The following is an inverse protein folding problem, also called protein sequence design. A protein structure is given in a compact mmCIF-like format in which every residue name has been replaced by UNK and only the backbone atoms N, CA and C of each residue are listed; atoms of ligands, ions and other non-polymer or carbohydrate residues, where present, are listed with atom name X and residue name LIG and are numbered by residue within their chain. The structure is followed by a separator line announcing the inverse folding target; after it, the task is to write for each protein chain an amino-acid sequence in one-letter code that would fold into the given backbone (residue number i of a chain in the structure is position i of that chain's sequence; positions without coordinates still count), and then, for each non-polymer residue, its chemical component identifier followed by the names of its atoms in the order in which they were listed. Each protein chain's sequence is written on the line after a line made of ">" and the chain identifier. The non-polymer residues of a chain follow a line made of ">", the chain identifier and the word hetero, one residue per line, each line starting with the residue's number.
data_IF_221347260167
#
_entry.id   IF_221347260167
#
_cell.length_a   1.000
_cell.length_b   1.000
_cell.length_c   1.000
_cell.angle_alpha   90.00
_cell.angle_beta   90.00
_cell.angle_gamma   90.00
#
_symmetry.space_group_name_H-M   'P 1'
#
loop_
_entity.id
_entity.type
_entity.pdbx_description
1 polymer ?
#
# COMPACT_ATOMS: atom_id res chain seq x y z
N UNK A 1 9.65 11.32 -15.84
CA UNK A 1 8.69 11.43 -15.12
C UNK A 1 9.25 11.11 -13.64
N UNK A 2 8.78 11.83 -13.11
CA UNK A 2 9.36 11.73 -11.32
C UNK A 2 8.41 10.99 -10.52
N UNK A 3 8.63 10.40 -9.36
CA UNK A 3 7.63 9.45 -8.51
C UNK A 3 6.75 10.19 -8.60
N UNK A 4 6.25 11.68 -8.17
CA UNK A 4 5.04 12.06 -7.82
C UNK A 4 4.54 12.12 -9.14
N UNK A 5 4.96 11.79 -10.51
CA UNK A 5 4.13 11.75 -11.89
C UNK A 5 3.68 10.58 -11.84
N UNK A 6 4.27 9.73 -11.95
CA UNK A 6 4.27 7.65 -11.74
C UNK A 6 2.49 7.61 -10.85
N UNK A 7 2.39 8.24 -9.81
CA UNK A 7 1.07 8.02 -9.19
C UNK A 7 -0.52 8.56 -10.16
N UNK A 8 0.38 9.79 -10.43
CA UNK A 8 -0.82 10.38 -10.95
C UNK A 8 -1.41 9.83 -12.38
N UNK A 9 -0.35 9.86 -13.47
CA UNK A 9 0.13 8.63 -14.39
C UNK A 9 -1.35 7.72 -14.05
N UNK A 10 -0.66 7.02 -13.33
CA UNK A 10 -1.70 5.74 -12.72
C UNK A 10 -3.22 6.09 -12.30
N UNK A 11 -3.24 6.92 -11.86
CA UNK A 11 -4.75 7.29 -11.43
C UNK A 11 -5.50 7.98 -12.22
N UNK A 12 -4.81 8.67 -13.32
CA UNK A 12 -5.57 8.72 -14.55
C UNK A 12 -6.14 7.73 -15.63
N UNK A 13 -5.03 7.25 -15.85
CA UNK A 13 -4.80 5.90 -16.47
C UNK A 13 -5.73 4.54 -16.43
N UNK A 14 -5.81 4.40 -14.86
CA UNK A 14 -6.71 2.89 -14.36
C UNK A 14 -7.36 3.64 -13.26
N UNK A 15 -8.44 4.05 -13.77
CA UNK A 15 -9.20 4.85 -13.23
C UNK A 15 -10.38 4.06 -12.39
N UNK A 16 -10.50 2.68 -12.51
CA UNK A 16 -11.09 1.95 -11.25
C UNK A 16 -9.91 1.34 -10.34
N UNK A 17 -8.78 1.62 -10.08
CA UNK A 17 -7.64 0.98 -9.40
C UNK A 17 -7.56 2.06 -8.19
N UNK A 18 -8.20 3.10 -8.26
CA UNK A 18 -7.54 4.27 -7.34
C UNK A 18 -9.57 4.94 -7.31
N UNK A 19 -9.53 4.71 -5.52
CA UNK A 19 -10.83 4.85 -5.47
C UNK A 19 -10.87 6.11 -4.30
N UNK A 20 -11.31 7.65 -4.48
CA UNK A 20 -11.47 8.46 -3.32
C UNK A 20 -12.46 8.03 -1.91
N UNK A 21 -11.70 8.25 -1.12
CA UNK A 21 -13.07 7.70 0.30
C UNK A 21 -12.80 8.89 1.17
N UNK A 22 -14.04 9.27 1.16
CA UNK A 22 -14.59 10.37 2.02
C UNK A 22 -13.88 9.79 3.48
N UNK A 23 -13.68 11.55 3.93
CA UNK A 23 -13.76 11.55 5.59
C UNK A 23 -14.68 10.85 6.56
N UNK A 24 -14.41 10.07 7.45
CA UNK A 24 -14.74 8.99 8.05
C UNK A 24 -15.84 7.83 7.73
N UNK A 25 -15.63 7.46 6.51
CA UNK A 25 -15.84 6.23 5.80
C UNK A 25 -15.07 4.79 6.33
N UNK A 26 -16.32 3.99 6.79
CA UNK A 26 -15.52 2.97 7.34
C UNK A 26 -14.84 1.95 6.34
N UNK A 27 -13.76 1.49 6.44
CA UNK A 27 -12.98 0.24 5.53
C UNK A 27 -12.44 -0.56 7.02
N UNK A 28 -12.68 -1.84 5.81
CA UNK A 28 -12.76 -2.93 6.69
C UNK A 28 -10.83 -3.66 6.61
N UNK A 29 -10.22 -3.81 7.43
CA UNK A 29 -8.74 -4.50 7.12
C UNK A 29 -8.80 -5.40 8.95
N UNK A 30 -7.97 -6.41 8.35
CA UNK A 30 -7.69 -7.59 9.06
C UNK A 30 -6.23 -6.44 9.50
N UNK A 31 -5.29 -6.12 9.12
CA UNK A 31 -4.24 -6.19 9.33
C UNK A 31 -4.00 -4.68 8.56
N UNK A 32 -3.15 -3.41 9.15
CA UNK A 32 -2.96 -2.06 9.20
C UNK A 32 -1.70 -1.89 8.99
N UNK A 33 -0.94 -1.39 8.60
CA UNK A 33 0.47 -1.06 8.37
C UNK A 33 0.49 0.37 8.59
N UNK A 34 1.53 0.87 9.16
CA UNK A 34 1.38 2.14 9.04
C UNK A 34 3.05 2.66 9.16
N UNK A 35 3.15 3.54 8.06
CA UNK A 35 4.98 3.99 7.75
C UNK A 35 5.02 5.50 8.19
N UNK A 36 5.28 5.44 9.27
CA UNK A 36 5.44 6.79 10.67
C UNK A 36 6.02 7.50 9.42
N UNK A 37 7.24 7.76 8.75
CA UNK A 37 7.94 8.20 8.22
C UNK A 37 6.94 9.20 7.05
N UNK A 38 6.29 8.62 7.01
CA UNK A 38 5.42 9.01 5.44
C UNK A 38 4.43 10.10 6.15
N UNK A 39 3.56 9.50 7.46
CA UNK A 39 3.03 10.53 8.01
C UNK A 39 3.66 11.52 8.43
N UNK A 40 5.10 11.65 9.11
CA UNK A 40 5.46 12.53 9.35
C UNK A 40 6.26 13.71 8.49
N UNK A 41 6.45 12.98 7.19
CA UNK A 41 6.75 14.01 6.13
C UNK A 41 5.36 14.81 5.75
N UNK A 42 4.66 13.69 5.31
CA UNK A 42 2.91 14.55 5.34
C UNK A 42 2.75 16.03 6.38
N UNK A 43 3.10 15.49 7.57
CA UNK A 43 2.46 17.20 8.43
C UNK A 43 3.55 17.92 8.88
N UNK A 44 4.55 18.12 8.32
CA UNK A 44 5.55 18.59 8.11
C UNK A 44 5.40 19.59 7.03
N UNK A 45 5.03 19.01 6.14
CA UNK A 45 4.96 20.00 5.08
C UNK A 45 3.35 20.40 5.23
N UNK A 46 2.52 20.39 5.79
CA UNK A 46 1.09 20.81 5.81
C UNK A 46 1.50 22.34 7.41
N UNK A 47 2.82 21.86 7.64
CA UNK A 47 3.01 23.36 9.16
C UNK A 47 3.91 23.98 8.49
N UNK A 48 4.89 23.65 7.14
CA UNK A 48 5.04 25.04 6.04
C UNK A 48 4.43 25.77 5.16
N UNK A 49 2.91 25.41 4.72
CA UNK A 49 2.17 25.79 4.28
C UNK A 49 0.90 26.33 4.79
N UNK A 50 0.56 26.21 5.91
CA UNK A 50 -0.65 26.97 7.06
C UNK A 50 -0.45 26.69 8.15
N UNK A 51 -0.73 27.84 8.88
CA UNK A 51 -0.96 27.55 10.67
C UNK A 51 -1.98 27.24 10.70
N UNK A 52 -1.91 25.62 10.67
CA UNK A 52 -3.30 25.16 11.35
C UNK A 52 -2.70 23.93 12.11
N UNK A 53 -3.13 24.11 13.86
CA UNK A 53 -3.56 22.64 14.53
C UNK A 53 -3.60 21.22 13.74
N UNK A 54 -2.77 20.68 14.66
CA UNK A 54 -2.79 19.22 14.67
C UNK A 54 -4.50 19.39 14.90
N UNK A 55 -5.84 18.76 13.96
CA UNK A 55 -7.05 18.31 14.59
C UNK A 55 -6.94 17.51 16.43
N UNK A 56 -7.57 17.95 17.02
CA UNK A 56 -7.52 17.31 18.12
C UNK A 56 -8.20 15.76 18.24
N UNK A 57 -7.74 14.60 18.76
CA UNK A 57 -8.23 13.53 19.25
C UNK A 57 -9.66 13.02 18.65
N UNK A 58 -9.60 12.37 17.44
CA UNK A 58 -10.60 11.66 16.81
C UNK A 58 -10.88 10.36 16.33
N UNK A 59 -11.60 9.91 17.39
CA UNK A 59 -11.27 8.36 17.31
C UNK A 59 -11.42 7.41 16.31
N UNK A 60 -10.89 6.48 15.80
CA UNK A 60 -10.46 5.85 15.16
C UNK A 60 -11.67 4.62 14.99
N UNK A 61 -12.79 4.82 14.60
CA UNK A 61 -14.10 3.51 14.58
C UNK A 61 -13.51 2.81 14.05
N UNK A 62 -13.08 1.80 14.16
CA UNK A 62 -12.66 0.09 14.05
C UNK A 62 -14.19 -0.65 13.69
N UNK A 63 -14.16 -1.34 12.80
CA UNK A 63 -15.75 -1.99 11.91
C UNK A 63 -15.88 -3.21 12.00
N UNK A 64 -14.89 -4.14 12.78
CA UNK A 64 -14.74 -5.26 13.17
C UNK A 64 -14.26 -6.04 14.42
N UNK A 65 -15.40 -6.34 15.45
CA UNK A 65 -15.37 -6.98 16.46
C UNK A 65 -13.87 -7.97 16.12
N UNK A 66 -13.14 -8.70 15.41
CA UNK A 66 -12.04 -9.54 15.79
C UNK A 66 -10.75 -9.23 15.08
N UNK A 67 -9.78 -9.71 15.47
CA UNK A 67 -8.71 -9.30 16.33
C UNK A 67 -8.03 -8.43 14.75
N UNK A 68 -7.82 -7.27 15.16
CA UNK A 68 -6.98 -6.48 14.28
C UNK A 68 -5.16 -6.29 14.68
N UNK A 69 -4.08 -6.17 13.32
CA UNK A 69 -3.49 -6.65 13.83
C UNK A 69 -2.32 -4.63 13.80
N UNK A 70 -2.28 -4.41 13.71
CA UNK A 70 -1.78 -2.92 13.48
C UNK A 70 -0.02 -3.20 13.52
N UNK A 71 0.84 -2.87 12.67
CA UNK A 71 2.14 -2.55 12.68
C UNK A 71 2.65 -1.48 11.99
N UNK A 72 3.25 -0.76 12.86
CA UNK A 72 3.56 0.34 12.89
C UNK A 72 5.31 0.30 13.12
N UNK A 73 5.72 0.42 11.17
CA UNK A 73 6.95 0.46 11.03
C UNK A 73 7.48 2.01 10.56
N UNK A 74 8.27 2.59 11.19
CA UNK A 74 9.48 3.89 10.84
C UNK A 74 10.72 3.66 10.94
N UNK A 75 11.35 4.51 10.44
CA UNK A 75 12.97 4.21 9.88
C UNK A 75 14.06 5.69 10.49
N UNK A 76 12.83 6.59 10.78
CA UNK A 76 13.90 7.68 11.44
C UNK A 76 12.74 8.97 12.23
N UNK A 77 12.33 7.99 13.33
CA UNK A 77 12.40 9.50 13.93
C UNK A 77 12.47 8.99 15.61
N UNK A 78 13.47 9.49 15.81
CA UNK A 78 14.13 9.77 16.94
C UNK A 78 14.75 11.46 16.46
N UNK A 79 14.58 12.06 18.00
CA UNK A 79 15.04 13.08 18.08
C UNK A 79 16.39 13.03 18.25
N UNK A 80 17.45 14.06 18.23
CA UNK A 80 18.86 14.00 18.10
C UNK A 80 19.01 13.52 19.81
N UNK A 81 18.15 13.44 20.43
CA UNK A 81 18.22 12.72 21.55
C UNK A 81 18.27 11.20 21.96
N UNK A 82 18.11 10.37 20.94
CA UNK A 82 17.48 8.93 21.11
C UNK A 82 16.10 8.63 21.19
N UNK A 83 15.28 10.09 21.49
CA UNK A 83 13.64 9.57 21.75
C UNK A 83 12.90 9.60 20.44
N UNK A 84 11.90 8.81 20.37
CA UNK A 84 10.90 8.88 19.75
C UNK A 84 10.04 9.97 20.06
N UNK A 85 9.73 10.60 19.15
CA UNK A 85 8.80 12.31 18.79
C UNK A 85 7.56 12.29 19.66
N UNK A 86 7.18 13.28 20.30
CA UNK A 86 6.42 12.96 21.20
C UNK A 86 5.08 13.26 20.41
N UNK A 87 5.08 13.19 19.06
CA UNK A 87 3.81 12.72 18.25
C UNK A 87 3.74 11.62 18.88
N UNK A 88 4.25 10.01 17.87
CA UNK A 88 4.44 8.88 17.87
C UNK A 88 4.21 8.46 18.94
N UNK A 89 4.93 9.07 20.19
CA UNK A 89 4.72 8.96 21.87
C UNK A 89 2.82 8.71 22.49
N UNK A 90 2.59 10.68 21.90
CA UNK A 90 1.32 10.72 21.48
C UNK A 90 0.21 9.54 21.08
N UNK A 91 0.35 9.21 19.89
CA UNK A 91 -0.30 8.64 18.86
C UNK A 91 0.08 7.06 19.85
N UNK A 92 0.85 6.53 20.52
CA UNK A 92 1.02 5.19 21.52
C UNK A 92 0.26 5.34 22.76
N UNK A 93 0.28 6.84 23.23
CA UNK A 93 -0.85 7.07 24.44
C UNK A 93 -2.62 7.14 24.01
N UNK A 94 -2.42 7.55 23.00
CA UNK A 94 -4.10 7.49 22.30
C UNK A 94 -4.64 6.12 22.02
N UNK A 95 -3.49 5.33 21.32
CA UNK A 95 -4.21 3.97 21.19
C UNK A 95 -4.53 2.97 22.19
N UNK A 96 -3.13 3.73 23.53
CA UNK A 96 -3.39 2.38 24.35
C UNK A 96 -4.35 2.59 25.35
N UNK A 97 -4.54 3.97 25.48
CA UNK A 97 -6.05 4.27 25.77
C UNK A 97 -7.31 4.09 25.35
N UNK A 98 -7.35 3.85 24.11
CA UNK A 98 -8.47 3.48 23.20
C UNK A 98 -9.31 2.21 23.52
N UNK A 99 -10.72 2.01 23.77
CA UNK A 99 -11.43 0.38 23.90
C UNK A 99 -10.75 -0.67 23.16
N UNK A 100 -10.31 0.04 21.67
CA UNK A 100 -10.06 -1.09 20.52
C UNK A 100 -8.67 -1.73 21.30
N UNK A 101 -8.25 -1.17 21.97
CA UNK A 101 -6.96 -2.21 22.64
C UNK A 101 -7.33 -3.21 22.97
N UNK A 102 -8.47 -4.05 23.97
CA UNK A 102 -8.61 -5.16 23.88
C UNK A 102 -8.54 -6.42 22.55
N UNK A 103 -9.18 -5.69 21.51
CA UNK A 103 -8.94 -6.80 20.19
C UNK A 103 -7.73 -6.61 19.56
N UNK A 104 -6.42 -5.99 19.78
CA UNK A 104 -5.40 -5.28 19.01
C UNK A 104 -4.12 -6.10 19.15
N UNK A 105 -3.60 -6.29 18.27
CA UNK A 105 -2.00 -6.73 19.05
C UNK A 105 -1.41 -5.45 17.77
N UNK A 106 -0.16 -4.97 18.66
CA UNK A 106 0.54 -3.90 18.25
C UNK A 106 1.73 -4.38 17.94
N UNK A 107 2.41 -4.12 16.94
CA UNK A 107 3.77 -4.60 16.48
C UNK A 107 4.43 -3.18 16.10
N UNK A 108 5.67 -3.00 16.75
CA UNK A 108 6.28 -1.97 16.61
C UNK A 108 7.64 -2.04 16.22
N UNK A 109 8.31 -1.44 14.78
CA UNK A 109 9.48 -1.65 14.45
C UNK A 109 10.08 -0.18 14.62
N UNK A 110 11.18 0.02 15.46
CA UNK A 110 11.63 1.46 15.43
C UNK A 110 13.03 1.21 14.67
N UNK A 111 13.16 2.93 14.76
CA UNK A 111 14.41 3.04 13.97
C UNK A 111 15.83 1.94 14.39
N UNK A 112 15.95 1.25 15.67
CA UNK A 112 17.02 0.90 16.07
C UNK A 112 17.51 -0.23 15.10
N UNK A 113 16.60 -0.91 14.46
CA UNK A 113 16.64 -1.88 13.45
C UNK A 113 16.96 -0.88 12.17
N UNK A 114 17.51 -1.70 11.43
CA UNK A 114 18.38 -0.88 10.08
C UNK A 114 17.28 -1.42 9.19
N UNK A 115 17.52 -0.16 7.80
CA UNK A 115 16.58 0.08 6.51
C UNK A 115 15.35 0.67 6.57
N UNK A 116 14.59 1.14 5.80
CA UNK A 116 13.39 2.19 5.32
C UNK A 116 12.22 1.56 5.42
N UNK A 117 11.88 2.46 6.14
CA UNK A 117 10.62 2.26 6.98
C UNK A 117 9.06 1.37 6.06
N UNK A 118 9.45 1.73 4.61
CA UNK A 118 8.77 0.96 3.18
C UNK A 118 9.31 -0.34 2.68
N UNK A 119 10.49 -0.57 3.06
CA UNK A 119 11.61 -1.53 3.12
C UNK A 119 10.73 -2.91 4.02
N UNK A 120 11.54 -2.13 5.30
CA UNK A 120 10.67 -3.23 6.25
C UNK A 120 9.43 -3.84 6.75
N UNK A 121 8.51 -3.14 6.07
CA UNK A 121 7.38 -3.32 5.81
C UNK A 121 7.32 -4.20 4.86
N UNK A 122 7.68 -3.54 3.77
CA UNK A 122 8.17 -4.99 2.55
C UNK A 122 8.01 -6.10 2.66
N UNK A 123 9.14 -6.33 3.40
CA UNK A 123 10.21 -7.57 3.67
C UNK A 123 8.99 -8.06 5.63
N UNK A 124 8.53 -7.64 5.91
CA UNK A 124 7.30 -8.04 6.52
C UNK A 124 6.55 -8.86 6.14
N UNK A 125 5.87 -8.18 5.21
CA UNK A 125 4.88 -8.46 4.33
C UNK A 125 4.77 -9.93 3.53
N UNK A 126 6.33 -9.78 3.23
CA UNK A 126 6.64 -11.13 2.24
C UNK A 126 7.10 -12.73 3.55
N UNK A 127 7.60 -12.02 5.18
CA UNK A 127 7.79 -12.92 5.38
C UNK A 127 6.75 -13.92 5.82
N UNK A 128 5.44 -12.75 6.36
CA UNK A 128 4.47 -13.46 6.86
C UNK A 128 3.76 -14.18 5.58
N UNK A 129 3.90 -13.62 4.38
CA UNK A 129 3.23 -14.72 3.44
C UNK A 129 4.10 -16.01 3.49
N UNK A 130 4.85 -16.21 4.38
CA UNK A 130 6.02 -17.55 3.92
C UNK A 130 5.69 -18.61 4.87
N UNK A 131 5.29 -18.07 6.24
CA UNK A 131 4.77 -18.69 7.30
C UNK A 131 4.05 -19.65 6.96
N UNK A 132 4.33 -21.00 7.73
CA UNK A 132 3.29 -22.02 7.79
C UNK A 132 1.97 -21.53 8.39
N UNK A 133 0.95 -22.10 7.64
CA UNK A 133 -0.61 -21.26 8.27
C UNK A 133 -1.03 -20.27 7.93
N UNK A 134 -0.34 -19.41 7.43
CA UNK A 134 -0.71 -17.77 6.59
C UNK A 134 -1.78 -18.12 5.72
N UNK A 135 -2.96 -16.88 5.95
CA UNK A 135 -4.46 -17.25 5.86
C UNK A 135 -4.78 -16.19 4.62
N UNK A 136 -4.06 -16.50 3.15
CA UNK A 136 -4.15 -15.44 1.87
C UNK A 136 -5.38 -14.51 2.29
N UNK A 137 -6.56 -14.72 3.09
CA UNK A 137 -7.91 -14.22 2.38
C UNK A 137 -7.24 -12.73 3.67
N UNK A 138 -6.61 -12.63 4.28
CA UNK A 138 -5.96 -11.71 5.17
C UNK A 138 -6.09 -10.10 4.14
N UNK A 139 -7.12 -8.98 4.63
CA UNK A 139 -6.78 -8.25 4.06
C UNK A 139 -5.77 -7.29 4.62
N UNK A 140 -5.14 -6.54 3.68
CA UNK A 140 -3.83 -5.69 4.23
C UNK A 140 -4.29 -4.48 3.94
N UNK A 141 -3.97 -3.42 5.00
CA UNK A 141 -3.91 -2.18 4.30
C UNK A 141 -2.68 -1.16 4.99
N UNK A 142 -2.35 -0.73 3.88
CA UNK A 142 -0.93 -0.06 4.03
C UNK A 142 -1.36 1.43 3.60
N UNK A 143 -0.81 2.32 5.03
CA UNK A 143 -0.79 3.90 4.95
C UNK A 143 0.77 4.51 4.40
N UNK A 144 0.66 4.80 3.05
CA UNK A 144 2.16 5.13 2.88
C UNK A 144 1.80 6.30 1.67
N UNK A 145 2.72 7.02 1.44
CA UNK A 145 2.77 8.53 0.75
C UNK A 145 3.62 7.93 -0.14
N UNK A 146 4.72 7.30 -0.36
CA UNK A 146 5.50 7.48 -1.55
C UNK A 146 5.26 6.48 -2.19
N UNK A 147 5.26 6.90 -3.20
CA UNK A 147 5.38 5.70 -4.84
C UNK A 147 5.91 4.59 -4.68
N UNK A 148 7.04 4.20 -4.14
CA UNK A 148 8.00 3.53 -4.33
C UNK A 148 7.28 2.42 -3.76
N UNK A 149 6.45 2.28 -2.93
CA UNK A 149 5.79 1.15 -2.15
C UNK A 149 4.63 0.65 -3.11
N UNK A 150 4.30 1.29 -3.82
CA UNK A 150 3.39 0.96 -5.00
C UNK A 150 3.78 -0.20 -5.61
N UNK A 151 5.26 -0.50 -6.38
CA UNK A 151 5.65 -1.31 -6.86
C UNK A 151 6.30 -2.67 -5.35
N UNK A 152 6.29 -2.25 -4.58
CA UNK A 152 6.97 -3.08 -3.79
C UNK A 152 4.94 -3.73 -2.97
N UNK A 153 4.36 -3.28 -2.63
CA UNK A 153 2.95 -3.76 -3.04
C UNK A 153 2.48 -4.81 -4.06
N UNK A 154 3.01 -5.06 -5.20
CA UNK A 154 2.49 -6.02 -6.46
C UNK A 154 3.52 -6.99 -6.38
N UNK A 155 4.72 -6.54 -6.13
CA UNK A 155 5.98 -7.71 -5.36
C UNK A 155 5.31 -8.68 -4.30
N UNK A 156 4.47 -7.72 -3.51
CA UNK A 156 4.50 -8.65 -2.21
C UNK A 156 3.17 -10.19 -2.67
N UNK A 157 2.90 -10.13 -4.27
CA UNK A 157 1.38 -10.74 -4.22
C UNK A 157 0.22 -11.30 -3.39
N UNK A 158 0.09 -10.12 -2.60
CA UNK A 158 -0.86 -10.24 -1.73
C UNK A 158 -2.27 -9.69 -2.73
N UNK A 159 -3.12 -10.83 -2.53
CA UNK A 159 -4.30 -10.31 -3.20
C UNK A 159 -5.40 -9.62 -2.62
N UNK A 160 -5.18 -9.13 -1.33
CA UNK A 160 -6.27 -8.41 -0.94
C UNK A 160 -5.57 -7.46 -0.06
N UNK A 161 -4.49 -6.58 -0.57
CA UNK A 161 -3.51 -5.58 -0.36
C UNK A 161 -4.44 -4.27 -1.14
N UNK A 162 -4.41 -3.44 -0.22
CA UNK A 162 -4.61 -1.62 -0.31
C UNK A 162 -3.69 -0.82 0.03
N UNK A 163 -3.68 0.01 -0.40
CA UNK A 163 -2.51 1.09 -0.13
C UNK A 163 -3.53 2.45 0.17
N UNK A 164 -3.59 3.47 1.61
CA UNK A 164 -4.34 4.38 1.80
C UNK A 164 -3.37 5.49 1.30
N UNK A 165 -3.62 6.42 0.75
CA UNK A 165 -3.35 7.75 1.03
C UNK A 165 -3.68 8.57 0.70
N UNK A 166 -2.86 9.52 1.18
CA UNK A 166 -3.44 11.35 1.58
C UNK A 166 -3.92 11.54 0.10
N UNK A 167 -5.02 11.81 0.00
CA UNK A 167 -5.63 12.72 -1.35
C UNK A 167 -5.67 14.65 -1.41
N UNK A 168 -7.11 15.34 -1.89
CA UNK A 168 -7.18 16.62 -1.84
C UNK A 168 -7.90 16.87 -0.34
N UNK A 169 -7.37 17.84 0.13
CA UNK A 169 -8.22 18.09 1.33
C UNK A 169 -7.77 17.07 2.74
N UNK A 170 -9.18 16.66 3.08
CA UNK A 170 -9.43 15.65 4.19
C UNK A 170 -9.50 14.43 3.70
N UNK A 171 -9.65 14.49 2.82
CA UNK A 171 -10.13 12.78 1.61
C UNK A 171 -8.68 11.67 1.43
N UNK A 172 -8.91 10.44 1.84
CA UNK A 172 -7.90 9.63 1.24
C UNK A 172 -8.34 9.24 -0.14
N UNK A 173 -7.26 8.67 -0.84
CA UNK A 173 -7.14 7.17 -1.56
C UNK A 173 -6.67 6.39 -1.68
N UNK A 174 -7.61 5.30 -1.94
CA UNK A 174 -7.35 3.72 -1.73
C UNK A 174 -7.14 3.34 -3.05
N UNK A 175 -5.70 2.86 -3.29
CA UNK A 175 -5.23 2.05 -4.35
C UNK A 175 -5.44 0.87 -4.41
N UNK A 176 -5.89 0.05 -5.00
CA UNK A 176 -6.18 -1.86 -4.97
C UNK A 176 -5.33 -2.20 -5.54
N UNK A 177 -4.60 -3.00 -5.14
CA UNK A 177 -3.52 -3.49 -5.69
C UNK A 177 -3.74 -4.64 -6.70
N UNK A 178 -4.42 -5.34 -6.40
CA UNK A 178 -4.94 -6.65 -7.04
C UNK A 178 -5.83 -5.79 -8.22
N UNK A 179 -6.19 -5.01 -8.58
CA UNK A 179 -6.86 -4.04 -9.34
C UNK A 179 -5.89 -3.84 -10.65
N UNK A 180 -5.18 -2.92 -10.01
CA UNK A 180 -3.93 -2.40 -10.53
C UNK A 180 -3.05 -3.82 -11.46
N UNK A 181 -2.58 -5.10 -10.71
CA UNK A 181 -1.53 -6.02 -11.41
C UNK A 181 -2.85 -6.41 -11.86
N UNK A 182 -4.40 -6.52 -12.20
CA UNK A 182 -4.87 -6.94 -13.56
C UNK A 182 -5.02 -6.23 -14.93
N UNK A 183 -5.07 -4.65 -14.57
CA UNK A 183 -5.08 -4.06 -15.28
C UNK A 183 -3.15 -4.17 -16.17
N UNK A 184 -2.11 -4.08 -15.40
CA UNK A 184 -0.95 -4.06 -15.74
C UNK A 184 -0.58 -5.53 -16.87
N UNK A 185 -1.06 -6.63 -16.05
CA UNK A 185 -1.17 -7.63 -16.76
C UNK A 185 -1.85 -8.19 -18.31
N UNK A 186 -3.29 -7.16 -18.48
CA UNK A 186 -3.97 -7.23 -19.48
C UNK A 186 -3.39 -6.29 -20.61
N UNK A 187 -2.79 -5.08 -19.69
CA UNK A 187 -1.93 -4.49 -20.80
C UNK A 187 -0.29 -5.15 -21.39
N UNK A 188 -0.07 -5.34 -20.84
CA UNK A 188 0.84 -6.54 -21.32
C UNK A 188 0.52 -7.27 -22.33
N UNK A 189 -0.21 -8.46 -21.87
CA UNK A 189 -1.03 -9.41 -23.02
C UNK A 189 -1.18 -8.88 -24.15
N UNK A 190 -2.11 -7.53 -23.88
CA UNK A 190 -2.18 -6.51 -25.58
C UNK A 190 -1.22 -6.47 -26.37
N UNK A 191 -0.59 -6.22 -25.45
CA UNK A 191 1.02 -6.30 -26.43
C UNK A 191 1.59 -6.75 -27.36
N UNK A 192 1.62 -8.02 -26.42
CA UNK A 192 1.93 -9.77 -26.78
C UNK A 192 1.02 -10.25 -28.41
N UNK A 193 -0.33 -9.54 -27.47
CA UNK A 193 -1.61 -10.29 -29.06
C UNK A 193 -0.92 -9.18 -30.33
N UNK A 194 -0.68 -7.98 -30.02
CA UNK A 194 -0.35 -7.13 -31.11
C UNK A 194 0.91 -6.95 -31.57
N UNK A 195 1.73 -7.77 -31.01
CA UNK A 195 2.64 -8.26 -31.97
C UNK A 195 2.06 -9.09 -32.97
N UNK A 196 1.81 -8.86 -34.49
CA UNK A 196 1.29 -9.61 -35.28
C UNK A 196 1.87 -10.92 -34.92
N UNK A 197 0.78 -12.27 -34.83
CA UNK A 197 1.39 -13.15 -34.77
C UNK A 197 1.42 -13.43 -36.70
N UNK A 198 2.56 -13.57 -37.32
CA UNK A 198 3.20 -13.71 -38.21
C UNK A 198 2.53 -14.23 -39.08
N UNK A 199 0.84 -13.53 -39.68
CA UNK A 199 0.40 -14.63 -40.56
C UNK A 199 1.17 -15.67 -41.18
N UNK A 200 2.30 -14.61 -41.88
CA UNK A 200 3.60 -15.14 -42.26
C UNK A 200 4.01 -16.88 -41.90
N UNK A 201 3.99 -16.73 -40.28
CA UNK A 201 4.79 -18.26 -39.85
C UNK A 201 3.77 -19.08 -39.61
N UNK A 202 2.33 -18.57 -39.34
CA UNK A 202 0.92 -19.88 -39.48
C UNK A 202 0.37 -20.23 -41.21
N UNK A 203 0.90 -19.49 -41.81
CA UNK A 203 0.90 -19.23 -43.48
C UNK A 203 1.80 -20.57 -43.50
N UNK A 204 2.59 -19.91 -43.58
CA UNK A 204 4.42 -20.91 -43.77
C UNK A 204 4.32 -22.33 -42.82
N UNK A 205 3.55 -22.32 -41.91
CA UNK A 205 3.30 -23.91 -41.12
C UNK A 205 2.12 -24.32 -41.77
N UNK A 206 1.23 -24.11 -42.26
CA UNK A 206 0.20 -24.59 -43.19
C UNK A 206 0.81 -25.30 -44.62
N UNK A 207 1.75 -24.02 -45.44
CA UNK A 207 2.25 -24.58 -46.64
C UNK A 207 2.92 -25.67 -46.36
N UNK A 208 3.77 -25.55 -45.10
CA UNK A 208 4.45 -26.62 -45.33
C UNK A 208 4.17 -28.10 -45.34
N UNK A 209 3.05 -28.02 -43.82
CA UNK A 209 1.72 -29.45 -43.82
C UNK A 209 1.19 -29.54 -45.51
N UNK A 210 0.91 -28.92 -46.20
CA UNK A 210 0.44 -29.20 -47.61
C UNK A 210 1.90 -30.00 -48.96
N UNK A 211 2.40 -29.30 -48.27
CA UNK A 211 3.70 -30.01 -49.35
C UNK A 211 4.31 -31.32 -48.72
N UNK A 212 4.06 -31.61 -47.27
CA UNK A 212 4.63 -32.75 -46.69
C UNK A 212 3.42 -34.05 -46.89
N UNK A 213 2.41 -33.81 -47.89
CA UNK A 213 1.04 -34.24 -48.21
C UNK A 213 1.07 -35.02 -49.79
N UNK A 214 2.06 -34.40 -50.57
CA UNK A 214 1.92 -35.01 -51.91
C UNK A 214 3.77 -35.64 -51.67
#
# INVERSE_FOLDING_TARGET
>A
MGIPGFFRWLASHYLAVVKRVAHGAKQSADLLYLDINALFHTANIKKKGISSSLPASEEITVANEDAMTIEVAGTEVVNKDGELPREVQAFFCLVNRSPLRLNLQIIFSDSSLAGEGEHKLFQFLKTQRMQSGYNPQLRHVVCDGDADFIIYSLMTHEPHLRILRPGMGKDLNILHVAKLRKHLINDMMRHQCLLPIKIILIERFFMNINVARQ
#
